data_IF_760411654606
#
_entry.id   IF_760411654606
#
_cell.length_a   1.000
_cell.length_b   1.000
_cell.length_c   1.000
_cell.angle_alpha   90.00
_cell.angle_beta   90.00
_cell.angle_gamma   90.00
#
_symmetry.space_group_name_H-M   'P 1'
#
loop_
_entity.id
_entity.type
_entity.pdbx_description
1 polymer ?
#
# COMPACT_ATOMS: atom_id res chain seq x y z
N UNK A 1 -2.58 -0.97 -32.03
CA UNK A 1 -2.07 -1.20 -30.15
C UNK A 1 -1.74 0.13 -29.49
N UNK A 2 -1.60 0.19 -28.49
CA UNK A 2 -1.81 1.47 -27.50
C UNK A 2 -0.11 1.58 -27.73
N UNK A 3 0.53 2.58 -28.18
CA UNK A 3 2.11 2.52 -28.15
C UNK A 3 2.42 2.80 -26.85
N UNK A 4 3.39 2.73 -25.90
CA UNK A 4 4.23 2.84 -25.04
C UNK A 4 3.75 3.48 -24.24
N UNK A 5 3.68 5.39 -25.16
CA UNK A 5 3.82 6.27 -24.16
C UNK A 5 2.48 6.61 -23.55
N UNK A 6 1.29 6.05 -24.93
CA UNK A 6 0.14 6.45 -24.55
C UNK A 6 -0.45 5.58 -23.51
N UNK A 7 0.48 4.26 -23.36
CA UNK A 7 -0.25 3.56 -21.91
C UNK A 7 0.42 4.43 -20.79
N UNK A 8 1.74 5.15 -20.90
CA UNK A 8 1.72 5.50 -19.56
C UNK A 8 1.31 7.18 -19.32
N UNK A 9 1.22 7.66 -20.22
CA UNK A 9 0.48 8.71 -20.43
C UNK A 9 -1.08 8.66 -19.46
N UNK A 10 -1.62 7.59 -20.00
CA UNK A 10 -2.67 7.09 -19.08
C UNK A 10 -3.08 6.63 -18.12
N UNK A 11 -1.77 5.60 -17.75
CA UNK A 11 -1.51 5.17 -16.40
C UNK A 11 -1.53 6.55 -15.23
N UNK A 12 -0.87 7.24 -15.57
CA UNK A 12 -0.12 8.05 -14.99
C UNK A 12 -1.32 9.20 -14.64
N UNK A 13 -1.82 10.13 -15.75
CA UNK A 13 -3.19 10.62 -15.54
C UNK A 13 -3.98 9.97 -14.70
N UNK A 14 -4.57 9.25 -14.83
CA UNK A 14 -5.46 8.05 -13.98
C UNK A 14 -5.20 7.65 -12.25
N UNK A 15 -3.75 7.40 -12.05
CA UNK A 15 -3.03 7.41 -10.36
C UNK A 15 -3.41 8.53 -9.96
N UNK A 16 -3.06 10.13 -10.50
CA UNK A 16 -3.35 11.02 -10.08
C UNK A 16 -4.34 11.75 -9.95
N UNK A 17 -5.32 11.31 -10.80
CA UNK A 17 -7.04 11.38 -10.49
C UNK A 17 -7.51 10.75 -9.39
N UNK A 18 -7.03 9.61 -9.11
CA UNK A 18 -7.11 8.88 -7.90
C UNK A 18 -6.81 9.24 -6.66
N UNK A 19 -5.40 9.60 -6.88
CA UNK A 19 -4.80 9.92 -5.71
C UNK A 19 -5.69 11.45 -4.97
N UNK A 20 -5.84 11.96 -6.25
CA UNK A 20 -6.93 13.45 -5.49
C UNK A 20 -8.11 13.12 -4.93
N UNK A 21 -8.74 12.42 -5.53
CA UNK A 21 -10.33 11.49 -4.60
C UNK A 21 -9.78 10.99 -2.74
N UNK A 22 -8.61 10.50 -2.63
CA UNK A 22 -8.08 10.16 -1.47
C UNK A 22 -8.14 11.20 -0.47
N UNK A 23 -9.50 11.04 0.75
CA UNK A 23 -9.72 11.72 1.98
C UNK A 23 -8.59 12.03 2.68
N UNK A 24 -7.31 12.92 2.51
CA UNK A 24 -6.03 13.21 3.47
C UNK A 24 -7.01 12.55 4.81
N UNK A 25 -8.02 13.18 5.73
CA UNK A 25 -7.68 12.68 6.89
C UNK A 25 -7.98 11.11 7.26
N UNK A 26 -8.28 10.40 6.39
CA UNK A 26 -8.65 8.70 6.20
C UNK A 26 -6.94 8.30 6.50
N UNK A 27 -6.12 9.07 6.10
CA UNK A 27 -4.57 8.84 5.42
C UNK A 27 -3.78 9.16 6.88
N UNK A 28 -4.18 10.09 7.41
CA UNK A 28 -3.66 10.60 9.11
C UNK A 28 -4.18 9.69 9.70
N UNK A 29 -5.32 9.09 10.44
CA UNK A 29 -5.88 8.12 10.53
C UNK A 29 -5.02 7.03 10.92
N UNK A 30 -5.03 6.16 9.62
CA UNK A 30 -4.44 5.44 9.64
C UNK A 30 -2.85 5.48 9.35
N UNK A 31 -2.12 6.14 9.60
CA UNK A 31 -0.85 6.63 9.54
C UNK A 31 -0.82 6.91 11.56
N UNK A 32 -1.38 7.47 11.65
CA UNK A 32 -1.74 7.62 13.28
C UNK A 32 -1.82 6.36 14.33
N UNK A 33 -2.59 5.00 13.67
CA UNK A 33 -3.25 4.05 13.79
C UNK A 33 -1.69 3.21 13.76
N UNK A 34 -1.21 2.85 12.59
CA UNK A 34 0.17 2.33 12.44
C UNK A 34 1.06 2.92 13.40
N UNK A 35 1.25 4.00 13.40
CA UNK A 35 2.46 4.45 14.30
C UNK A 35 2.30 4.11 15.78
N UNK A 36 0.92 3.99 16.53
CA UNK A 36 0.74 3.69 17.12
C UNK A 36 0.68 1.98 17.77
N UNK A 37 0.19 1.35 16.75
CA UNK A 37 0.31 -0.18 16.75
C UNK A 37 1.18 -0.75 16.94
N UNK A 38 1.39 -1.81 17.90
CA UNK A 38 2.89 -2.42 18.98
C UNK A 38 3.18 -3.87 17.75
N UNK A 39 2.00 -3.89 16.85
CA UNK A 39 2.17 -5.03 16.01
C UNK A 39 1.04 -4.71 14.56
N UNK A 40 1.31 -4.82 13.12
CA UNK A 40 0.55 -4.55 11.88
C UNK A 40 0.38 -6.04 11.57
N UNK A 41 -0.45 -6.04 11.00
CA UNK A 41 -0.83 -6.96 10.12
C UNK A 41 -1.62 -6.86 8.93
N UNK A 42 -0.86 -7.31 7.47
CA UNK A 42 -1.11 -7.15 6.36
C UNK A 42 -1.77 -8.43 5.85
N UNK A 43 -2.76 -8.01 4.67
CA UNK A 43 -3.82 -9.19 4.57
C UNK A 43 -4.17 -8.70 3.03
N UNK A 44 -4.08 -9.36 2.06
CA UNK A 44 -5.08 -9.29 0.45
C UNK A 44 -4.70 -10.39 -0.21
N UNK A 45 -5.33 -10.32 -1.40
CA UNK A 45 -5.17 -11.46 -2.60
C UNK A 45 -4.55 -11.27 -3.49
N UNK A 46 -4.35 -11.74 -4.76
CA UNK A 46 -3.65 -11.16 -5.60
C UNK A 46 -2.87 -10.09 -5.63
N UNK A 47 -3.14 -9.01 -6.70
CA UNK A 47 -2.30 -8.02 -6.91
C UNK A 47 -2.36 -7.21 -5.50
N UNK A 48 -3.35 -6.98 -5.45
CA UNK A 48 -3.13 -6.51 -3.75
C UNK A 48 -2.80 -6.84 -2.43
N UNK A 49 -2.60 -7.77 -2.68
CA UNK A 49 -1.69 -8.87 -2.04
C UNK A 49 -0.36 -8.40 -1.99
N UNK A 50 0.17 -8.14 -3.17
CA UNK A 50 1.48 -7.72 -3.39
C UNK A 50 1.98 -6.17 -3.18
N UNK A 51 0.77 -5.68 -3.05
CA UNK A 51 0.91 -4.06 -3.22
C UNK A 51 0.78 -3.82 -1.30
N UNK A 52 0.35 -4.47 -0.34
CA UNK A 52 0.04 -4.69 0.56
C UNK A 52 1.68 -5.27 1.02
N UNK A 53 2.07 -6.27 0.75
CA UNK A 53 3.63 -6.81 1.30
C UNK A 53 4.48 -5.96 0.86
N UNK A 54 3.99 -5.10 0.10
CA UNK A 54 5.19 -3.79 -0.17
C UNK A 54 5.65 -3.08 0.76
N UNK A 55 4.22 -2.18 1.00
CA UNK A 55 4.05 -1.95 2.71
C UNK A 55 4.18 -2.05 4.13
N UNK A 56 4.27 -3.85 3.58
CA UNK A 56 4.76 -4.43 5.04
C UNK A 56 6.18 -4.49 5.12
N UNK A 57 6.64 -4.74 3.98
CA UNK A 57 8.62 -4.44 3.42
C UNK A 57 8.74 -3.37 4.73
N UNK A 58 8.32 -2.02 3.57
CA UNK A 58 8.89 -0.36 4.20
C UNK A 58 8.23 -0.45 5.58
N UNK A 59 7.13 -0.78 6.18
CA UNK A 59 7.06 -0.52 7.24
C UNK A 59 8.38 -1.57 8.66
N UNK A 60 8.73 -2.56 7.82
CA UNK A 60 9.68 -3.34 8.75
C UNK A 60 10.58 -2.71 8.49
N UNK A 61 11.30 -2.08 7.59
CA UNK A 61 12.43 -1.58 7.12
C UNK A 61 12.56 -0.03 8.51
N UNK A 62 11.88 0.40 8.60
CA UNK A 62 11.88 1.69 9.75
C UNK A 62 11.47 0.92 11.16
N UNK A 63 11.44 -0.43 11.46
CA UNK A 63 11.05 -1.27 13.03
C UNK A 63 10.10 -1.31 13.10
N UNK A 64 9.14 -1.08 12.51
CA UNK A 64 8.06 -1.70 12.91
C UNK A 64 7.76 -3.52 12.75
N UNK A 65 7.26 -3.99 14.03
CA UNK A 65 6.92 -5.22 13.80
C UNK A 65 5.29 -5.86 12.81
N UNK A 66 5.73 -6.57 12.31
CA UNK A 66 4.51 -6.58 10.90
C UNK A 66 4.47 -7.92 10.12
N UNK A 67 3.57 -8.61 10.34
CA UNK A 67 2.68 -9.48 9.96
C UNK A 67 2.31 -10.05 8.01
N UNK A 68 2.62 -10.84 7.73
CA UNK A 68 1.64 -11.17 6.84
C UNK A 68 0.51 -12.16 6.69
N UNK A 69 -0.71 -11.98 6.59
CA UNK A 69 -1.67 -13.04 6.85
C UNK A 69 -1.52 -14.33 6.33
N UNK A 70 -1.90 -15.35 6.67
CA UNK A 70 -1.17 -16.48 6.00
C UNK A 70 -0.10 -16.89 5.41
N UNK A 71 1.23 -16.21 5.92
CA UNK A 71 2.78 -16.34 5.58
C UNK A 71 2.79 -17.41 7.60
N UNK A 72 3.23 -18.38 6.80
CA UNK A 72 3.89 -19.18 7.61
C UNK A 72 4.87 -19.24 8.61
N UNK A 73 5.74 -18.17 8.68
CA UNK A 73 6.74 -17.48 9.03
C UNK A 73 6.82 -17.19 10.46
N UNK A 74 6.93 -17.43 11.44
CA UNK A 74 6.88 -17.08 13.14
C UNK A 74 7.84 -16.07 13.24
#
# INVERSE_FOLDING_TARGET
MLDAKKLLDCAGKNISEILNMVDPAQIEEIATALAEAKRVFTAGWGRAGNVIRILGMDMSQVGKLVYRVGDNNT
#
